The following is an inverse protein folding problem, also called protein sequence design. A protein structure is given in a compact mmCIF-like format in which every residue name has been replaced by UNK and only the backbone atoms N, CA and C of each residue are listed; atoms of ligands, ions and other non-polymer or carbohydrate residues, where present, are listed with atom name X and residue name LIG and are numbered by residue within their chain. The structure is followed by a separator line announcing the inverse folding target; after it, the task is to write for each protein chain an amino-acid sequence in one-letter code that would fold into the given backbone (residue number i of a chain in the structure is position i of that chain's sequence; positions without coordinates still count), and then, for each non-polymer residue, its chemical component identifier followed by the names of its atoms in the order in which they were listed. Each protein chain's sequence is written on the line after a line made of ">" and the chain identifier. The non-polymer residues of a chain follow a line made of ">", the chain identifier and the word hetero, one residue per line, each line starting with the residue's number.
data_IF_797782831760
#
_entry.id   IF_797782831760
#
_cell.length_a   1.000
_cell.length_b   1.000
_cell.length_c   1.000
_cell.angle_alpha   90.00
_cell.angle_beta   90.00
_cell.angle_gamma   90.00
#
_symmetry.space_group_name_H-M   'P 1'
#
loop_
_entity.id
_entity.type
_entity.pdbx_description
1 polymer ?
#
# COMPACT_ATOMS: atom_id res chain seq x y z
N UNK A 1 -21.16 -8.81 0.54
CA UNK A 1 -21.85 -8.98 -0.50
C UNK A 1 -21.54 -7.46 -1.08
N UNK A 2 -22.32 -6.71 -0.79
CA UNK A 2 -22.20 -5.11 -1.16
C UNK A 2 -21.15 -4.58 -0.75
N UNK A 3 -20.40 -4.51 0.06
CA UNK A 3 -19.20 -4.03 0.45
C UNK A 3 -18.19 -4.40 -0.64
N UNK A 4 -18.31 -6.01 -0.66
CA UNK A 4 -17.23 -6.06 -2.01
C UNK A 4 -17.52 -5.65 -3.07
N UNK A 5 -18.87 -5.72 -3.51
CA UNK A 5 -19.16 -5.12 -4.91
C UNK A 5 -18.65 -3.98 -4.88
N UNK A 6 -18.62 -2.81 -4.13
CA UNK A 6 -18.09 -1.24 -4.30
C UNK A 6 -17.01 -1.37 -4.31
N UNK A 7 -15.73 -2.21 -3.75
CA UNK A 7 -14.74 -2.14 -3.65
C UNK A 7 -14.15 -2.71 -5.14
N UNK A 8 -14.68 -3.85 -5.54
CA UNK A 8 -14.35 -4.04 -7.00
C UNK A 8 -14.82 -2.98 -8.36
N UNK A 9 -15.79 -2.35 -7.74
CA UNK A 9 -16.47 -1.26 -9.07
C UNK A 9 -15.26 -0.01 -8.83
N UNK A 10 -15.09 0.04 -7.20
CA UNK A 10 -14.35 1.42 -7.09
C UNK A 10 -12.63 1.04 -7.90
N UNK A 11 -12.22 -0.19 -8.07
CA UNK A 11 -10.90 -0.57 -8.67
C UNK A 11 -10.44 -0.36 -9.91
N UNK A 12 -12.38 -0.51 -10.74
CA UNK A 12 -12.75 -0.66 -12.07
C UNK A 12 -12.60 0.86 -11.98
N UNK A 13 -13.38 1.72 -11.74
CA UNK A 13 -13.13 3.15 -11.67
C UNK A 13 -11.71 4.02 -12.00
N UNK A 14 -10.99 3.00 -10.64
CA UNK A 14 -9.78 3.78 -10.78
C UNK A 14 -8.80 3.36 -12.00
N UNK A 15 -9.14 2.20 -12.68
CA UNK A 15 -7.87 1.56 -13.81
C UNK A 15 -8.60 2.67 -14.91
N UNK A 16 -10.24 3.01 -15.25
CA UNK A 16 -10.85 3.36 -16.22
C UNK A 16 -10.47 4.53 -16.10
N UNK A 17 -10.31 5.54 -15.11
CA UNK A 17 -9.58 6.66 -14.66
C UNK A 17 -7.81 7.17 -14.71
N UNK A 18 -7.44 6.03 -14.38
CA UNK A 18 -5.90 6.13 -15.04
C UNK A 18 -6.02 6.23 -16.31
N UNK A 19 -6.52 5.65 -17.16
CA UNK A 19 -6.57 5.32 -18.74
C UNK A 19 -6.60 6.33 -19.27
N UNK A 20 -8.04 7.39 -18.64
CA UNK A 20 -8.47 8.85 -19.33
C UNK A 20 -7.71 9.52 -18.98
N UNK A 21 -6.96 10.08 -18.15
CA UNK A 21 -6.06 10.90 -17.69
C UNK A 21 -4.63 11.17 -17.94
N UNK A 22 -4.21 9.83 -18.14
CA UNK A 22 -3.04 9.21 -18.32
C UNK A 22 -1.64 10.20 -17.55
N UNK A 23 -1.90 10.95 -16.57
CA UNK A 23 -0.56 11.85 -16.19
C UNK A 23 0.50 10.59 -15.85
N UNK A 24 2.49 11.00 -16.20
CA UNK A 24 2.81 10.75 -15.67
C UNK A 24 3.44 10.60 -14.15
N UNK A 25 3.89 9.69 -13.67
CA UNK A 25 4.30 9.58 -11.96
C UNK A 25 5.55 10.62 -12.34
N UNK A 26 5.38 11.51 -10.95
CA UNK A 26 6.73 12.59 -10.78
C UNK A 26 8.06 11.89 -10.79
N UNK A 27 8.02 10.93 -10.27
CA UNK A 27 9.52 9.96 -10.53
C UNK A 27 9.27 8.89 -11.02
N UNK A 28 9.71 8.75 -12.73
CA UNK A 28 9.85 7.62 -13.28
C UNK A 28 10.87 6.65 -12.94
N UNK A 29 10.61 5.59 -12.31
CA UNK A 29 11.21 4.52 -12.32
C UNK A 29 10.90 3.55 -13.15
N UNK A 30 12.69 3.47 -13.30
CA UNK A 30 12.86 2.03 -14.53
C UNK A 30 12.47 0.46 -14.51
N UNK A 31 10.54 0.94 -14.51
CA UNK A 31 9.64 -0.43 -14.04
C UNK A 31 9.74 -0.78 -15.58
N UNK A 32 9.47 -2.23 -15.69
CA UNK A 32 9.49 -2.83 -17.00
C UNK A 32 7.72 -2.52 -17.20
N UNK A 33 6.99 -1.56 -16.58
CA UNK A 33 5.50 -1.21 -17.04
C UNK A 33 5.40 0.47 -16.67
N UNK A 34 4.80 0.84 -17.56
CA UNK A 34 4.80 2.28 -16.96
C UNK A 34 3.38 2.37 -16.29
N UNK A 35 3.36 2.65 -14.85
CA UNK A 35 1.92 3.14 -14.24
C UNK A 35 1.85 4.42 -14.04
N UNK A 36 0.50 4.55 -14.82
CA UNK A 36 0.06 5.78 -14.11
C UNK A 36 0.09 6.59 -13.35
N UNK A 37 0.05 7.99 -13.30
CA UNK A 37 0.56 8.25 -11.74
C UNK A 37 -0.80 8.78 -10.89
N UNK A 38 -1.96 8.91 -11.95
CA UNK A 38 -3.56 9.84 -11.63
C UNK A 38 -4.62 9.00 -11.85
N UNK A 39 -5.55 8.63 -11.25
CA UNK A 39 -5.47 8.46 -9.76
C UNK A 39 -4.85 7.86 -8.33
N UNK A 40 -4.27 8.42 -7.52
CA UNK A 40 -3.85 7.06 -6.49
C UNK A 40 -5.42 6.49 -6.17
N UNK A 41 -4.53 4.83 -6.11
CA UNK A 41 -5.24 4.22 -5.95
C UNK A 41 -5.80 3.85 -4.66
N UNK A 42 -4.98 4.03 -3.76
CA UNK A 42 -4.50 3.82 -1.99
C UNK A 42 -5.23 5.06 -1.65
N UNK A 43 -5.39 6.29 -2.05
CA UNK A 43 -6.03 7.61 -1.69
C UNK A 43 -7.63 7.19 -1.85
N UNK A 44 -8.39 6.71 -3.08
CA UNK A 44 -9.47 6.39 -3.55
C UNK A 44 -10.18 5.53 -3.03
N UNK A 45 -9.47 3.98 -2.46
CA UNK A 45 -9.72 3.14 -1.63
C UNK A 45 -10.51 3.80 -0.24
N UNK A 46 -9.22 4.43 0.27
CA UNK A 46 -9.51 4.97 1.42
C UNK A 46 -10.46 5.84 1.65
N UNK A 47 -10.66 7.05 0.85
CA UNK A 47 -12.03 7.86 0.48
C UNK A 47 -13.33 6.96 0.41
N UNK A 48 -13.36 6.03 -0.30
CA UNK A 48 -14.49 4.70 -0.46
C UNK A 48 -14.48 4.22 0.53
N UNK A 49 -13.83 3.61 1.18
CA UNK A 49 -14.16 2.86 2.84
C UNK A 49 -14.65 3.83 3.50
N UNK A 50 -14.04 5.01 4.17
CA UNK A 50 -14.50 5.92 5.21
C UNK A 50 -15.94 6.31 5.04
N UNK A 51 -15.59 6.66 3.34
CA UNK A 51 -17.46 7.21 3.14
C UNK A 51 -18.59 6.05 3.51
N UNK A 52 -18.72 4.80 3.03
CA UNK A 52 -19.22 3.72 2.84
C UNK A 52 -19.69 3.65 4.80
N UNK A 53 -18.27 3.52 5.86
CA UNK A 53 -18.52 2.98 6.82
C UNK A 53 -19.03 4.30 7.30
N UNK A 54 -19.21 5.30 7.11
CA UNK A 54 -20.08 6.22 7.19
C UNK A 54 -21.63 6.26 7.36
N UNK A 55 -21.67 6.03 6.03
CA UNK A 55 -23.32 6.11 5.70
C UNK A 55 -23.55 4.86 6.66
N UNK A 56 -23.16 3.49 6.25
CA UNK A 56 -23.18 2.34 6.76
C UNK A 56 -23.82 2.55 8.73
N UNK A 57 -22.39 2.85 9.13
CA UNK A 57 -22.91 3.22 10.46
C UNK A 57 -24.12 4.08 10.53
N UNK A 58 -24.20 5.08 10.40
CA UNK A 58 -25.36 6.08 10.23
C UNK A 58 -26.96 5.28 10.27
N UNK A 59 -27.00 4.81 9.09
CA UNK A 59 -28.09 3.80 8.69
C UNK A 59 -28.20 2.97 9.90
N UNK A 60 -27.60 2.26 10.31
CA UNK A 60 -27.34 1.47 11.65
C UNK A 60 -28.07 2.03 12.47
N UNK A 61 -27.68 3.05 13.38
CA UNK A 61 -28.34 3.83 14.14
C UNK A 61 -29.52 4.54 14.16
N UNK A 62 -29.85 4.65 12.94
CA UNK A 62 -31.45 5.08 12.37
C UNK A 62 -32.17 4.16 12.14
N UNK A 63 -31.97 3.27 11.74
CA UNK A 63 -32.81 1.79 11.75
C UNK A 63 -32.63 0.83 13.34
N UNK A 64 -32.31 1.99 14.37
CA UNK A 64 -32.64 1.52 15.87
C UNK A 64 -31.80 -0.23 15.76
N UNK A 65 -30.68 -0.35 15.40
CA UNK A 65 -30.01 -1.94 15.36
C UNK A 65 -29.23 -1.20 16.28
N UNK A 66 -27.87 -0.26 16.44
CA UNK A 66 -27.34 0.29 17.08
C UNK A 66 -27.69 1.45 17.84
N UNK A 67 -27.33 1.63 19.34
CA UNK A 67 -27.13 3.10 20.21
C UNK A 67 -25.77 3.95 19.36
N UNK A 68 -25.81 5.13 19.97
CA UNK A 68 -24.76 6.31 19.69
C UNK A 68 -23.82 5.69 21.06
N UNK A 69 -23.48 5.11 21.83
CA UNK A 69 -22.67 4.71 22.69
C UNK A 69 -22.10 3.38 22.30
N UNK A 70 -23.40 2.36 21.95
CA UNK A 70 -22.52 1.08 21.35
C UNK A 70 -21.64 1.40 20.32
N UNK A 71 -21.60 2.51 19.48
CA UNK A 71 -21.08 3.17 17.96
C UNK A 71 -19.79 3.50 18.53
N UNK A 72 -19.58 4.51 19.29
CA UNK A 72 -18.55 5.60 20.00
C UNK A 72 -17.90 4.32 20.57
N UNK A 73 -18.15 3.37 21.75
CA UNK A 73 -17.56 2.35 22.35
C UNK A 73 -16.71 1.67 21.50
N UNK A 74 -17.22 1.01 20.36
CA UNK A 74 -16.73 0.48 19.22
C UNK A 74 -15.53 1.30 18.46
N UNK A 75 -15.78 2.42 18.31
CA UNK A 75 -14.99 3.49 17.95
C UNK A 75 -13.84 3.89 18.90
N UNK A 76 -13.76 3.72 19.53
CA UNK A 76 -12.70 4.14 20.92
C UNK A 76 -11.64 2.84 20.98
N UNK A 77 -12.51 1.62 20.85
CA UNK A 77 -11.68 0.68 21.01
C UNK A 77 -10.86 0.25 19.94
N UNK A 78 -11.77 0.59 18.69
CA UNK A 78 -10.97 0.30 16.66
C UNK A 78 -10.24 0.87 16.90
N UNK A 79 -9.97 2.64 17.54
CA UNK A 79 -8.75 3.80 17.49
C UNK A 79 -7.04 2.97 17.98
N UNK A 80 -7.90 2.58 19.45
CA UNK A 80 -6.80 2.28 20.81
C UNK A 80 -5.89 1.25 20.42
N UNK A 81 -6.72 -0.04 19.55
CA UNK A 81 -5.99 -1.58 18.91
C UNK A 81 -5.42 -0.88 17.70
N UNK A 82 -5.95 -0.30 17.01
CA UNK A 82 -5.31 0.63 15.79
C UNK A 82 -3.80 0.80 15.91
N UNK A 83 -3.98 1.88 16.89
CA UNK A 83 -2.83 2.86 17.30
C UNK A 83 -1.88 1.95 18.02
N UNK A 84 -2.69 1.23 18.88
CA UNK A 84 -1.37 -0.30 19.73
C UNK A 84 -0.69 -0.68 17.89
N UNK A 85 -1.27 -1.31 16.81
CA UNK A 85 -0.99 -1.95 16.07
C UNK A 85 -0.03 -1.43 15.48
N UNK A 86 -0.14 0.05 15.31
CA UNK A 86 0.53 0.90 14.11
C UNK A 86 2.38 0.70 15.19
N UNK A 87 1.89 1.41 16.54
CA UNK A 87 3.33 1.55 17.22
C UNK A 87 3.91 0.12 16.88
N UNK A 88 3.28 -0.95 17.14
CA UNK A 88 3.95 -2.56 17.17
C UNK A 88 4.68 -2.70 15.99
N UNK A 89 4.19 -2.19 14.47
CA UNK A 89 4.71 -1.82 13.60
C UNK A 89 5.89 -1.67 13.43
N UNK A 90 5.70 0.06 14.00
CA UNK A 90 6.79 0.85 14.04
C UNK A 90 7.61 0.82 14.66
N UNK A 91 7.78 0.23 15.88
CA UNK A 91 8.46 -0.15 16.65
C UNK A 91 9.16 -1.36 17.18
N UNK A 92 8.33 -2.75 17.09
CA UNK A 92 8.96 -4.24 16.48
C UNK A 92 9.09 -4.54 15.47
N UNK A 93 8.16 -4.30 14.59
CA UNK A 93 8.70 -5.14 13.20
C UNK A 93 9.42 -4.78 12.31
N UNK A 94 9.23 -3.11 12.43
CA UNK A 94 10.21 -2.17 11.39
C UNK A 94 11.65 -2.58 11.48
N UNK A 95 12.45 -2.43 12.80
CA UNK A 95 13.71 -3.00 13.79
C UNK A 95 14.05 -4.26 13.47
N UNK A 96 13.08 -4.86 13.54
CA UNK A 96 13.24 -6.90 13.09
C UNK A 96 13.42 -7.00 11.49
N UNK A 97 12.95 -6.01 10.72
CA UNK A 97 12.58 -6.38 9.33
C UNK A 97 13.78 -7.06 8.67
N UNK A 98 15.20 -6.38 8.62
CA UNK A 98 16.28 -7.22 8.15
C UNK A 98 16.67 -8.18 8.78
N UNK A 99 16.44 -8.70 9.88
CA UNK A 99 16.56 -10.01 10.02
C UNK A 99 15.28 -10.83 9.46
N UNK A 100 13.70 -10.62 9.48
CA UNK A 100 13.16 -11.01 8.78
C UNK A 100 13.46 -11.34 7.03
N UNK A 101 14.28 -10.19 6.39
CA UNK A 101 14.61 -10.90 4.67
C UNK A 101 15.65 -11.03 5.03
N UNK A 102 16.43 -11.64 5.83
CA UNK A 102 17.24 -12.43 5.72
C UNK A 102 16.99 -13.98 5.63
N UNK A 103 15.95 -14.54 5.75
CA UNK A 103 15.50 -15.64 6.43
C UNK A 103 15.19 -16.51 4.89
N UNK A 104 15.09 -17.85 4.68
CA UNK A 104 15.27 -18.30 3.85
C UNK A 104 13.70 -18.17 2.44
N UNK A 105 12.90 -18.01 3.51
CA UNK A 105 11.82 -18.05 2.86
C UNK A 105 11.58 -16.48 2.21
N UNK A 106 12.09 -15.43 2.77
CA UNK A 106 12.85 -14.33 2.06
C UNK A 106 13.30 -14.17 1.30
N UNK A 107 14.49 -15.04 1.12
CA UNK A 107 14.81 -14.91 -0.39
C UNK A 107 14.45 -15.94 -0.95
N UNK A 108 13.60 -17.03 -0.91
CA UNK A 108 12.53 -17.76 -1.94
C UNK A 108 11.72 -16.55 -2.75
N UNK A 109 10.96 -15.92 -1.89
CA UNK A 109 10.06 -14.86 -2.67
C UNK A 109 10.97 -13.97 -2.76
N UNK A 110 12.34 -13.92 -3.22
CA UNK A 110 12.84 -12.39 -3.70
C UNK A 110 12.28 -11.07 -2.85
N UNK A 111 12.17 -11.00 -1.41
CA UNK A 111 12.31 -10.27 -0.37
C UNK A 111 12.92 -8.79 -0.62
N UNK A 112 13.06 -7.66 -1.09
CA UNK A 112 13.72 -6.83 -1.01
C UNK A 112 13.70 -5.52 -0.41
N UNK A 113 14.66 -5.37 0.17
CA UNK A 113 15.28 -4.48 1.32
C UNK A 113 15.39 -3.21 0.62
N UNK A 114 14.90 -2.03 0.40
CA UNK A 114 15.39 -1.29 -0.03
C UNK A 114 15.52 -0.07 0.87
N UNK A 115 15.22 -0.20 2.28
CA UNK A 115 14.71 0.89 3.15
C UNK A 115 16.09 1.87 3.53
N UNK A 116 17.50 1.17 3.73
CA UNK A 116 18.40 2.28 3.30
C UNK A 116 19.27 2.76 2.19
N UNK A 117 18.42 2.41 1.33
CA UNK A 117 19.14 3.03 -0.32
C UNK A 117 18.28 4.47 -0.26
N UNK A 118 19.46 5.59 -0.52
CA UNK A 118 18.88 7.02 -1.03
C UNK A 118 18.31 7.17 -2.12
N UNK A 119 19.33 6.33 -3.39
CA UNK A 119 18.34 6.06 -4.77
C UNK A 119 18.82 5.27 -4.74
N UNK A 120 17.86 4.30 -5.00
CA UNK A 120 17.32 2.63 -5.73
C UNK A 120 17.95 3.06 -6.91
N UNK A 121 17.78 3.91 -7.91
CA UNK A 121 17.89 3.86 -9.61
C UNK A 121 19.22 3.90 -10.04
N UNK A 122 19.93 4.96 -9.08
CA UNK A 122 21.12 5.32 -9.01
C UNK A 122 22.51 4.08 -8.83
N UNK A 123 21.36 3.26 -7.79
CA UNK A 123 21.96 2.36 -7.11
C UNK A 123 21.98 0.98 -8.05
N UNK A 124 20.61 0.87 -8.42
CA UNK A 124 20.31 -0.11 -9.89
C UNK A 124 21.72 0.00 -11.03
N UNK A 125 21.47 1.43 -12.02
CA UNK A 125 22.52 1.74 -12.92
C UNK A 125 23.90 1.73 -12.31
N UNK A 126 23.97 1.52 -11.50
CA UNK A 126 25.62 1.94 -10.87
C UNK A 126 26.07 -0.01 -10.70
N UNK A 127 25.17 -0.97 -10.27
CA UNK A 127 25.33 -2.32 -10.07
C UNK A 127 25.11 -3.07 -11.26
N UNK A 128 24.31 -2.87 -12.44
CA UNK A 128 23.57 -3.11 -13.74
C UNK A 128 25.07 -2.91 -14.86
N UNK A 129 25.11 -2.01 -14.75
CA UNK A 129 26.92 -1.38 -15.63
C UNK A 129 27.94 -1.94 -15.10
N UNK A 130 28.22 -2.32 -13.54
CA UNK A 130 29.44 -2.80 -13.15
C UNK A 130 29.16 -4.03 -13.50
N UNK A 131 28.50 -4.95 -13.80
CA UNK A 131 28.30 -5.90 -14.45
C UNK A 131 28.31 -6.55 -15.28
N UNK A 132 27.45 -5.32 -16.28
CA UNK A 132 28.01 -5.19 -17.86
C UNK A 132 29.27 -5.33 -17.76
N UNK A 133 29.91 -4.07 -17.69
CA UNK A 133 31.50 -4.50 -17.72
C UNK A 133 32.11 -5.75 -17.29
N UNK A 134 31.91 -6.24 -16.13
CA UNK A 134 32.71 -7.19 -15.72
C UNK A 134 32.05 -8.51 -16.86
N UNK A 135 31.33 -8.79 -16.98
CA UNK A 135 31.19 -9.51 -17.95
C UNK A 135 31.68 -9.53 -19.26
N UNK A 136 31.51 -8.51 -19.96
CA UNK A 136 31.86 -8.12 -20.99
C UNK A 136 33.92 -7.97 -21.07
N UNK A 137 34.50 -8.25 -19.81
CA UNK A 137 36.20 -8.51 -19.99
C UNK A 137 36.03 -9.76 -19.94
N UNK A 138 35.23 -10.72 -19.47
CA UNK A 138 35.18 -12.05 -19.61
C UNK A 138 34.96 -12.87 -20.63
N UNK A 139 34.82 -12.05 -21.75
CA UNK A 139 34.15 -12.57 -23.60
C UNK A 139 35.77 -12.10 -24.20
#
# INVERSE_FOLDING_TARGET
>A
ISFFLGTTINEVLNLILKHTFCEARPIQRNALYTEYGMPSSHSQFMWFFTTYVVYFVFIRVYLQYHTWKQVLSGALVGFLFGSLWFALTYLIFTPLFPLIASWRISEFLLLRDTTLIPNVLWFEYTHSRQEARARSRKL
#
